data_IF_137409862211
#
_entry.id   IF_137409862211
#
_cell.length_a   1.000
_cell.length_b   1.000
_cell.length_c   1.000
_cell.angle_alpha   90.00
_cell.angle_beta   90.00
_cell.angle_gamma   90.00
#
_symmetry.space_group_name_H-M   'P 1'
#
loop_
_entity.id
_entity.type
_entity.pdbx_description
1 polymer ?
#
# COMPACT_ATOMS: atom_id res chain seq x y z
N UNK A 1 2.00 -17.47 -35.03
CA UNK A 1 0.53 -17.63 -34.86
C UNK A 1 -0.08 -16.58 -35.82
N UNK A 2 -1.15 -16.45 -35.95
CA UNK A 2 -2.03 -15.28 -36.72
C UNK A 2 -2.43 -14.21 -36.07
N UNK A 3 -1.97 -13.05 -36.25
CA UNK A 3 -1.64 -11.42 -35.39
C UNK A 3 -3.62 -11.56 -35.28
N UNK A 4 -4.58 -11.74 -35.74
CA UNK A 4 -6.01 -11.93 -35.01
C UNK A 4 -6.11 -13.21 -33.99
N UNK A 5 -5.50 -13.70 -33.96
CA UNK A 5 -5.80 -15.54 -33.37
C UNK A 5 -4.96 -14.74 -32.08
N UNK A 6 -3.73 -14.09 -32.27
CA UNK A 6 -3.09 -13.76 -31.07
C UNK A 6 -3.83 -12.55 -30.08
N UNK A 7 -4.79 -11.56 -31.27
CA UNK A 7 -5.45 -10.56 -30.31
C UNK A 7 -6.37 -11.24 -29.64
N UNK A 8 -7.10 -11.99 -29.99
CA UNK A 8 -8.30 -12.49 -29.11
C UNK A 8 -7.53 -13.86 -28.28
N UNK A 9 -7.11 -13.92 -28.21
CA UNK A 9 -6.35 -14.59 -26.48
C UNK A 9 -6.05 -13.52 -25.81
N UNK A 10 -4.85 -12.32 -26.63
CA UNK A 10 -4.99 -11.25 -25.39
C UNK A 10 -5.94 -10.50 -24.80
N UNK A 11 -7.14 -10.52 -26.00
CA UNK A 11 -8.59 -9.79 -25.39
C UNK A 11 -9.06 -10.71 -24.03
N UNK A 12 -9.14 -12.22 -24.55
CA UNK A 12 -9.76 -13.24 -23.17
C UNK A 12 -8.58 -12.95 -22.14
N UNK A 13 -7.32 -13.17 -22.12
CA UNK A 13 -6.58 -13.05 -20.68
C UNK A 13 -6.64 -11.22 -19.96
N UNK A 14 -7.03 -10.45 -20.94
CA UNK A 14 -7.58 -9.01 -20.60
C UNK A 14 -9.03 -9.12 -19.90
N UNK A 15 -9.74 -9.84 -20.41
CA UNK A 15 -11.39 -9.91 -19.27
C UNK A 15 -10.73 -10.73 -18.26
N UNK A 16 -10.18 -12.03 -18.54
CA UNK A 16 -9.87 -12.54 -16.94
C UNK A 16 -8.92 -11.93 -16.01
N UNK A 17 -8.10 -10.76 -16.38
CA UNK A 17 -8.01 -9.76 -15.28
C UNK A 17 -8.96 -8.88 -14.74
N UNK A 18 -9.67 -8.57 -15.66
CA UNK A 18 -11.01 -7.54 -15.43
C UNK A 18 -11.68 -8.60 -14.32
N UNK A 19 -12.24 -9.99 -14.60
CA UNK A 19 -12.77 -10.57 -13.49
C UNK A 19 -11.89 -11.09 -12.24
N UNK A 20 -10.88 -10.89 -12.33
CA UNK A 20 -9.68 -10.95 -11.36
C UNK A 20 -9.98 -9.86 -10.65
N UNK A 21 -9.68 -8.84 -10.79
CA UNK A 21 -9.79 -7.67 -9.94
C UNK A 21 -11.14 -7.49 -9.11
N UNK A 22 -12.51 -8.15 -9.91
CA UNK A 22 -14.03 -8.29 -9.45
C UNK A 22 -13.59 -8.83 -8.71
N UNK A 23 -13.18 -10.22 -8.80
CA UNK A 23 -13.80 -11.59 -7.59
C UNK A 23 -12.43 -10.90 -6.79
N UNK A 24 -11.23 -10.67 -6.99
CA UNK A 24 -11.02 -10.24 -5.22
C UNK A 24 -11.32 -8.75 -4.44
N UNK A 25 -11.91 -8.35 -5.12
CA UNK A 25 -12.95 -7.05 -4.42
C UNK A 25 -14.10 -7.65 -3.45
N UNK A 26 -14.13 -9.27 -2.93
CA UNK A 26 -14.91 -9.57 -1.64
C UNK A 26 -14.17 -11.04 -1.47
N UNK A 27 -14.03 -11.00 0.07
CA UNK A 27 -13.09 -12.31 0.26
C UNK A 27 -13.74 -13.60 -0.34
N UNK A 28 -15.58 -13.96 -0.33
CA UNK A 28 -15.97 -14.60 -0.72
C UNK A 28 -15.45 -15.23 -2.21
N UNK A 29 -15.06 -14.09 -3.00
CA UNK A 29 -14.64 -14.62 -3.94
C UNK A 29 -13.11 -14.10 -4.72
N UNK A 30 -12.56 -14.10 -3.38
CA UNK A 30 -11.12 -13.95 -3.64
C UNK A 30 -10.31 -14.63 -4.24
N UNK A 31 -10.77 -16.01 -3.84
CA UNK A 31 -9.83 -17.31 -4.15
C UNK A 31 -10.29 -17.55 -6.02
N UNK A 32 -11.07 -17.44 -6.76
CA UNK A 32 -11.92 -17.22 -7.56
C UNK A 32 -11.00 -16.46 -8.65
N UNK A 33 -11.31 -14.90 -7.91
CA UNK A 33 -10.73 -13.79 -9.15
C UNK A 33 -8.73 -14.35 -9.09
N UNK A 34 -8.18 -14.69 -7.96
CA UNK A 34 -7.03 -15.07 -8.04
C UNK A 34 -6.65 -16.46 -9.46
N UNK A 35 -7.38 -17.15 -9.19
CA UNK A 35 -7.26 -18.00 -10.46
C UNK A 35 -7.64 -17.30 -11.86
N UNK A 36 -8.50 -16.63 -11.91
CA UNK A 36 -8.86 -15.83 -13.64
C UNK A 36 -7.53 -15.49 -13.37
N UNK A 37 -6.54 -14.32 -12.75
CA UNK A 37 -5.52 -13.54 -12.52
C UNK A 37 -4.60 -14.85 -12.96
N UNK A 38 -4.14 -15.75 -12.32
CA UNK A 38 -3.43 -16.92 -13.05
C UNK A 38 -3.30 -17.24 -14.63
N UNK A 39 -4.75 -17.38 -14.53
CA UNK A 39 -5.48 -18.09 -16.00
C UNK A 39 -5.21 -16.97 -17.08
N UNK A 40 -5.50 -16.06 -16.57
CA UNK A 40 -4.92 -14.54 -17.54
C UNK A 40 -3.75 -14.61 -17.94
N UNK A 41 -2.91 -14.31 -16.71
CA UNK A 41 -1.35 -14.54 -16.92
C UNK A 41 -0.93 -15.59 -17.38
N UNK A 42 -1.12 -16.92 -17.32
CA UNK A 42 -0.63 -18.34 -18.37
C UNK A 42 -0.85 -17.89 -19.61
N UNK A 43 -1.99 -17.64 -20.13
CA UNK A 43 -3.11 -17.72 -21.21
C UNK A 43 -1.91 -16.20 -21.76
N UNK A 44 -1.25 -15.08 -21.66
CA UNK A 44 -0.60 -14.04 -21.98
C UNK A 44 0.52 -14.28 -22.15
N UNK A 45 1.17 -14.81 -21.44
CA UNK A 45 2.91 -15.90 -21.37
C UNK A 45 2.83 -16.86 -22.56
N UNK A 46 1.64 -17.23 -22.43
CA UNK A 46 1.81 -18.65 -24.01
C UNK A 46 1.51 -17.99 -25.27
N UNK A 47 0.87 -16.85 -25.39
CA UNK A 47 0.52 -16.42 -25.97
C UNK A 47 1.72 -15.60 -27.25
N UNK A 48 2.43 -14.77 -26.11
CA UNK A 48 3.64 -14.30 -26.50
C UNK A 48 4.88 -15.06 -27.27
N UNK A 49 5.14 -16.34 -26.29
CA UNK A 49 5.97 -17.31 -26.80
C UNK A 49 5.62 -17.75 -27.98
N UNK A 50 4.77 -18.22 -27.95
CA UNK A 50 4.16 -18.65 -30.06
C UNK A 50 4.18 -17.60 -30.65
N UNK A 51 4.06 -16.33 -30.32
CA UNK A 51 4.22 -15.30 -31.14
C UNK A 51 5.73 -15.06 -31.64
N UNK A 52 6.46 -15.26 -30.96
CA UNK A 52 7.94 -15.30 -31.52
C UNK A 52 7.91 -16.39 -31.98
N UNK A 53 8.29 -16.02 -33.27
CA UNK A 53 8.40 -16.87 -34.64
C UNK A 53 9.70 -17.99 -34.48
N UNK A 54 10.58 -17.57 -33.92
CA UNK A 54 11.82 -18.34 -34.43
C UNK A 54 12.51 -17.99 -32.81
N UNK A 55 12.84 -19.76 -32.31
CA UNK A 55 13.63 -19.62 -31.03
C UNK A 55 15.12 -19.52 -31.52
N UNK A 56 15.63 -18.45 -31.56
CA UNK A 56 17.16 -17.68 -31.62
C UNK A 56 18.07 -18.38 -30.19
N UNK A 57 19.24 -18.12 -29.88
CA UNK A 57 19.77 -18.00 -28.74
C UNK A 57 19.57 -17.35 -27.59
N UNK A 58 18.39 -16.13 -28.00
CA UNK A 58 17.87 -15.71 -27.17
C UNK A 58 16.74 -15.70 -26.26
N UNK A 59 16.34 -16.82 -27.00
CA UNK A 59 14.74 -17.67 -26.22
C UNK A 59 15.59 -18.36 -25.52
N UNK A 60 16.79 -18.86 -25.34
CA UNK A 60 17.08 -19.50 -24.34
C UNK A 60 17.50 -18.64 -22.93
N UNK A 61 17.90 -17.26 -23.21
CA UNK A 61 17.68 -16.26 -22.16
C UNK A 61 16.82 -16.03 -21.11
N UNK A 62 16.04 -15.66 -22.44
CA UNK A 62 14.60 -15.20 -21.77
C UNK A 62 13.98 -16.43 -20.77
N UNK A 63 14.10 -17.74 -21.45
CA UNK A 63 13.69 -18.79 -20.65
C UNK A 63 14.22 -19.00 -18.75
N UNK A 64 15.55 -18.90 -18.87
CA UNK A 64 16.31 -19.09 -17.55
C UNK A 64 16.12 -17.49 -17.00
N UNK A 65 15.91 -16.61 -17.46
CA UNK A 65 15.17 -15.51 -16.83
C UNK A 65 14.16 -15.32 -16.00
N UNK A 66 13.55 -16.16 -16.92
CA UNK A 66 12.06 -16.10 -16.90
C UNK A 66 11.85 -17.16 -15.20
N UNK A 67 12.67 -18.54 -15.18
CA UNK A 67 12.61 -19.12 -14.57
C UNK A 67 13.58 -19.20 -12.95
N UNK A 68 14.70 -18.55 -13.45
CA UNK A 68 15.15 -17.68 -12.44
C UNK A 68 14.16 -16.65 -11.26
N UNK A 69 13.52 -15.61 -12.16
CA UNK A 69 13.09 -14.66 -11.57
C UNK A 69 11.64 -15.32 -10.78
N UNK A 70 10.91 -16.61 -11.12
CA UNK A 70 9.73 -16.59 -11.45
C UNK A 70 10.48 -17.58 -9.76
N UNK A 71 11.20 -18.84 -9.93
CA UNK A 71 11.82 -19.41 -9.03
C UNK A 71 12.17 -18.24 -7.48
N UNK A 72 12.93 -17.54 -7.82
CA UNK A 72 13.04 -16.42 -6.74
C UNK A 72 12.16 -15.62 -5.82
N UNK A 73 10.82 -15.13 -7.06
CA UNK A 73 9.74 -14.86 -6.59
C UNK A 73 8.82 -15.63 -6.09
N UNK A 74 8.61 -16.87 -6.47
CA UNK A 74 7.72 -17.82 -5.68
C UNK A 74 8.33 -17.91 -4.08
N UNK A 75 9.62 -18.13 -4.29
CA UNK A 75 10.28 -18.46 -2.63
C UNK A 75 10.02 -17.69 -1.98
N UNK A 76 10.18 -16.03 -2.32
CA UNK A 76 10.14 -14.83 -1.85
C UNK A 76 8.28 -14.85 -1.06
N UNK A 77 7.56 -15.41 -2.11
CA UNK A 77 5.68 -14.87 -1.35
C UNK A 77 5.70 -16.48 -0.64
N UNK A 78 6.26 -17.15 -0.71
CA UNK A 78 5.99 -18.80 0.04
C UNK A 78 6.45 -17.95 1.69
N UNK A 79 7.81 -17.71 1.61
CA UNK A 79 8.54 -17.46 3.28
C UNK A 79 8.44 -16.25 3.89
N UNK A 80 7.38 -15.03 2.97
CA UNK A 80 7.23 -13.83 3.81
C UNK A 80 5.83 -13.38 4.16
N UNK A 81 6.39 -13.09 5.78
CA UNK A 81 5.20 -13.33 6.78
C UNK A 81 4.47 -11.99 6.02
N UNK A 82 2.79 -12.21 6.35
CA UNK A 82 1.99 -11.27 5.57
C UNK A 82 2.02 -9.53 6.42
N UNK A 83 2.59 -9.90 7.34
CA UNK A 83 3.02 -8.31 7.86
C UNK A 83 4.00 -7.61 7.47
N UNK A 84 4.47 -8.13 6.66
CA UNK A 84 5.80 -7.82 5.52
C UNK A 84 5.32 -7.45 4.05
N UNK A 85 4.23 -7.67 4.25
CA UNK A 85 2.98 -6.95 2.74
C UNK A 85 3.95 -6.25 2.20
N UNK A 86 3.54 -5.00 3.04
CA UNK A 86 3.48 -3.52 2.38
C UNK A 86 5.01 -3.62 1.38
N UNK A 87 6.03 -3.93 2.44
CA UNK A 87 7.49 -4.10 2.17
C UNK A 87 7.71 -4.98 0.74
N UNK A 88 7.32 -5.75 0.60
CA UNK A 88 7.27 -6.80 -0.41
C UNK A 88 6.61 -5.95 -1.80
N UNK A 89 5.59 -5.36 -1.56
CA UNK A 89 4.68 -4.56 -2.56
C UNK A 89 5.58 -3.22 -3.60
N UNK A 90 6.12 -2.92 -2.12
CA UNK A 90 6.89 -1.65 -2.17
C UNK A 90 7.95 -2.37 -3.48
N UNK A 91 8.62 -3.13 -3.33
CA UNK A 91 10.09 -3.77 -3.77
C UNK A 91 9.60 -4.31 -5.21
N UNK A 92 8.37 -5.32 -5.41
CA UNK A 92 8.10 -5.38 -6.70
C UNK A 92 7.68 -4.53 -7.40
N UNK A 93 7.13 -3.31 -7.06
CA UNK A 93 7.14 -2.16 -7.70
C UNK A 93 8.18 -1.21 -8.03
N UNK A 94 9.44 -1.86 -7.37
CA UNK A 94 10.91 -0.85 -7.62
C UNK A 94 10.92 -1.84 -9.02
N UNK A 95 10.99 -3.16 -9.02
CA UNK A 95 11.29 -4.24 -10.39
C UNK A 95 10.31 -3.78 -11.20
N UNK A 96 9.33 -3.44 -11.11
CA UNK A 96 8.54 -3.80 -12.59
C UNK A 96 8.91 -2.22 -13.23
N UNK A 97 9.33 -1.31 -12.44
CA UNK A 97 9.77 0.21 -12.84
C UNK A 97 10.97 0.01 -13.42
N UNK A 98 11.94 -0.56 -13.07
CA UNK A 98 12.82 -1.23 -13.60
C UNK A 98 12.90 -2.35 -15.13
N UNK A 99 12.05 -2.81 -14.66
CA UNK A 99 12.04 -3.43 -16.29
C UNK A 99 11.29 -2.59 -17.18
N UNK A 100 10.34 -1.46 -16.63
CA UNK A 100 9.72 -0.70 -17.85
C UNK A 100 11.20 0.41 -18.13
N UNK A 101 12.20 0.75 -17.83
CA UNK A 101 13.08 1.37 -18.11
C UNK A 101 14.37 0.53 -18.89
N UNK A 102 14.37 -0.90 -18.54
CA UNK A 102 15.04 -1.49 -19.60
C UNK A 102 14.51 -2.04 -20.70
N UNK A 103 13.23 -2.38 -20.83
CA UNK A 103 12.63 -2.26 -22.21
C UNK A 103 13.02 -1.04 -23.17
N UNK A 104 12.79 -0.30 -22.80
CA UNK A 104 12.57 1.17 -23.11
C UNK A 104 14.38 1.66 -23.67
N UNK A 105 14.68 1.23 -22.76
CA UNK A 105 16.58 0.97 -22.83
C UNK A 105 16.57 0.38 -24.79
N UNK A 106 15.99 -0.49 -24.01
CA UNK A 106 16.33 -1.98 -25.68
C UNK A 106 15.49 -1.41 -26.93
N UNK A 107 14.51 -0.86 -26.71
CA UNK A 107 14.13 -0.39 -28.12
C UNK A 107 14.37 0.71 -28.51
N UNK A 108 15.28 1.82 -27.68
CA UNK A 108 15.88 2.79 -28.16
C UNK A 108 16.88 2.58 -28.98
N UNK A 109 17.89 1.94 -28.53
CA UNK A 109 19.20 0.96 -28.69
C UNK A 109 19.03 0.18 -30.12
N UNK A 110 17.79 -0.28 -30.46
CA UNK A 110 17.58 -1.48 -31.23
C UNK A 110 16.32 -1.80 -31.95
N UNK A 111 15.69 -0.25 -32.12
CA UNK A 111 14.14 0.45 -32.66
C UNK A 111 13.72 -1.03 -34.13
N UNK A 112 14.80 -0.97 -34.54
CA UNK A 112 14.58 -2.32 -35.80
C UNK A 112 13.66 -3.77 -35.34
N UNK A 113 14.09 -3.86 -34.15
CA UNK A 113 13.50 -4.87 -33.57
C UNK A 113 12.22 -5.39 -33.19
N UNK A 114 11.64 -4.39 -32.88
CA UNK A 114 10.33 -3.33 -32.30
C UNK A 114 9.90 -2.98 -32.84
N UNK A 115 9.80 -3.06 -34.47
CA UNK A 115 9.37 -2.32 -35.68
C UNK A 115 9.20 -0.66 -35.53
N UNK A 116 9.35 -0.03 -34.82
CA UNK A 116 9.88 1.27 -34.02
C UNK A 116 10.27 2.13 -35.43
N UNK A 117 11.32 1.81 -36.05
CA UNK A 117 11.95 2.59 -36.92
C UNK A 117 13.52 2.37 -37.45
N UNK A 118 14.05 2.88 -37.50
CA UNK A 118 15.94 2.42 -37.82
C UNK A 118 16.53 3.64 -36.37
N UNK A 119 17.86 2.88 -35.95
CA UNK A 119 18.85 4.07 -35.07
C UNK A 119 18.91 5.40 -35.64
N UNK A 120 18.56 6.45 -34.66
CA UNK A 120 18.27 7.69 -35.55
C UNK A 120 16.88 8.31 -35.99
N UNK A 121 16.22 7.04 -36.37
CA UNK A 121 15.05 7.68 -37.34
C UNK A 121 13.41 6.67 -36.43
N UNK A 122 13.70 6.90 -35.53
CA UNK A 122 12.17 6.07 -34.47
C UNK A 122 11.32 6.85 -34.90
N UNK A 123 10.13 6.48 -34.88
CA UNK A 123 8.61 6.96 -35.20
C UNK A 123 8.65 7.84 -33.91
N UNK A 124 8.25 9.22 -34.07
CA UNK A 124 7.90 9.97 -33.33
C UNK A 124 7.38 9.56 -32.01
N UNK A 125 5.84 9.47 -32.55
CA UNK A 125 4.71 9.09 -31.54
C UNK A 125 5.64 7.90 -30.81
N UNK A 126 5.82 6.94 -30.80
CA UNK A 126 6.88 5.61 -29.97
C UNK A 126 8.11 6.03 -29.13
N UNK A 127 8.58 7.38 -29.97
CA UNK A 127 9.36 8.15 -29.12
C UNK A 127 8.89 9.00 -27.62
N UNK A 128 7.75 9.20 -27.66
CA UNK A 128 6.84 10.11 -26.99
C UNK A 128 6.65 8.88 -25.70
N UNK A 129 6.07 8.05 -25.98
CA UNK A 129 5.30 6.41 -25.50
C UNK A 129 6.58 6.14 -24.83
N UNK A 130 8.04 5.34 -25.28
CA UNK A 130 9.06 5.18 -24.67
C UNK A 130 9.59 6.26 -23.75
N UNK A 131 9.41 7.24 -23.71
CA UNK A 131 10.09 8.23 -22.69
C UNK A 131 9.47 8.85 -21.81
N UNK A 132 8.04 8.47 -22.24
CA UNK A 132 7.14 8.42 -21.04
C UNK A 132 7.17 7.07 -19.96
N UNK A 133 7.17 5.97 -20.87
CA UNK A 133 7.62 4.69 -20.17
C UNK A 133 8.72 4.69 -19.63
N UNK A 134 9.67 5.06 -19.95
CA UNK A 134 11.27 5.15 -19.08
C UNK A 134 10.97 5.89 -18.07
N UNK A 135 10.52 7.74 -17.99
CA UNK A 135 10.53 7.91 -17.12
C UNK A 135 9.70 7.93 -16.07
N UNK A 136 8.78 7.25 -16.18
CA UNK A 136 7.53 6.98 -14.85
C UNK A 136 8.21 5.75 -14.77
N UNK A 137 8.64 4.54 -15.46
CA UNK A 137 9.41 3.62 -14.48
C UNK A 137 10.83 3.97 -13.72
N UNK A 138 11.12 5.01 -14.40
CA UNK A 138 12.69 5.38 -13.60
C UNK A 138 11.85 6.11 -12.03
N UNK A 139 11.24 6.56 -11.99
CA UNK A 139 10.30 7.47 -10.65
C UNK A 139 9.85 5.86 -10.09
N UNK A 140 9.03 5.29 -11.13
CA UNK A 140 8.58 4.27 -9.97
C UNK A 140 9.85 3.35 -8.96
N UNK A 141 11.15 2.97 -10.00
CA UNK A 141 11.79 2.42 -9.69
C UNK A 141 12.62 2.78 -8.26
N UNK A 142 13.02 4.22 -8.53
CA UNK A 142 13.74 5.32 -7.12
C UNK A 142 12.72 5.22 -6.05
N UNK A 143 11.49 5.42 -6.32
CA UNK A 143 10.70 6.19 -5.42
C UNK A 143 10.39 4.86 -4.33
N UNK A 144 9.92 3.52 -5.11
CA UNK A 144 9.45 2.42 -4.08
C UNK A 144 10.68 2.25 -3.66
N UNK A 145 12.03 1.83 -4.16
CA UNK A 145 13.20 1.84 -2.86
C UNK A 145 12.78 2.76 -2.07
N UNK A 146 13.11 3.73 -1.62
CA UNK A 146 12.86 4.25 -0.71
C UNK A 146 11.31 4.17 0.52
N UNK A 147 10.40 4.25 -0.45
CA UNK A 147 9.26 3.63 0.28
C UNK A 147 9.43 2.31 0.95
N UNK A 148 10.36 1.54 0.44
CA UNK A 148 10.91 -0.02 1.13
C UNK A 148 11.48 0.37 2.37
N UNK A 149 12.51 1.23 1.80
CA UNK A 149 13.76 1.37 2.76
C UNK A 149 12.94 2.16 4.25
N UNK A 150 11.66 3.04 4.31
CA UNK A 150 11.35 3.47 5.22
C UNK A 150 10.21 2.72 5.56
N UNK A 151 9.59 1.84 4.98
CA UNK A 151 8.67 0.84 5.47
C UNK A 151 9.12 -0.31 6.39
N UNK A 152 10.32 -0.87 6.02
CA UNK A 152 11.41 -1.46 6.47
C UNK A 152 11.80 -1.20 7.71
N UNK A 153 12.03 -0.20 7.80
CA UNK A 153 12.69 0.53 9.22
C UNK A 153 14.10 1.00 8.80
N UNK A 154 14.92 0.59 7.58
CA UNK A 154 16.30 0.91 7.68
C UNK A 154 16.42 2.97 7.60
N UNK A 155 15.61 3.05 6.89
CA UNK A 155 15.48 4.57 6.47
C UNK A 155 14.41 5.02 7.68
N UNK A 156 14.48 6.42 8.06
CA UNK A 156 13.45 6.74 9.05
C UNK A 156 12.18 7.29 8.25
N UNK A 157 11.20 6.41 8.98
CA UNK A 157 9.62 6.82 8.49
C UNK A 157 9.22 8.78 8.58
N UNK A 158 10.21 9.65 9.18
CA UNK A 158 9.90 10.78 9.41
C UNK A 158 9.96 11.53 7.96
N UNK A 159 8.94 12.66 7.18
CA UNK A 159 9.63 13.61 6.66
C UNK A 159 11.30 13.93 6.51
N UNK A 160 11.52 13.86 5.33
CA UNK A 160 12.78 14.24 4.93
C UNK A 160 12.34 15.54 4.14
N UNK A 161 12.61 16.87 4.74
CA UNK A 161 12.33 17.83 4.09
C UNK A 161 13.54 18.86 4.01
N UNK A 162 13.70 19.84 3.24
CA UNK A 162 14.55 20.58 3.06
C UNK A 162 14.00 22.08 1.76
N UNK A 163 14.97 23.21 2.09
CA UNK A 163 13.84 24.19 2.00
C UNK A 163 14.08 24.35 0.23
N UNK A 164 13.14 24.57 -0.83
CA UNK A 164 13.16 24.69 -2.01
C UNK A 164 13.11 23.47 -2.82
N UNK A 165 12.80 22.25 -1.79
CA UNK A 165 12.38 20.71 -2.45
C UNK A 165 11.54 20.83 -3.56
N UNK A 166 9.99 21.61 -3.52
CA UNK A 166 9.28 21.68 -4.68
C UNK A 166 9.57 22.13 -5.76
N UNK A 167 10.52 23.78 -5.77
CA UNK A 167 11.05 24.11 -6.87
C UNK A 167 11.67 23.27 -7.48
N UNK A 168 12.55 22.68 -6.88
CA UNK A 168 13.65 21.60 -8.04
C UNK A 168 12.80 20.77 -8.08
N UNK A 169 11.76 19.89 -7.35
CA UNK A 169 11.22 19.24 -8.18
C UNK A 169 10.25 19.43 -9.64
N UNK A 170 9.55 20.81 -8.94
CA UNK A 170 9.23 20.93 -10.28
C UNK A 170 9.85 21.27 -11.34
N UNK A 171 10.98 21.55 -11.07
CA UNK A 171 12.39 22.43 -11.94
C UNK A 171 12.42 20.46 -12.72
N UNK A 172 12.85 20.16 -12.23
CA UNK A 172 13.27 18.61 -12.42
C UNK A 172 12.10 18.11 -13.74
N UNK A 173 10.75 18.25 -13.24
CA UNK A 173 9.36 17.59 -14.35
C UNK A 173 9.52 18.26 -15.02
N UNK A 174 9.87 19.74 -15.42
CA UNK A 174 10.21 20.37 -16.74
C UNK A 174 11.35 20.11 -16.98
N UNK A 175 12.28 19.71 -16.35
CA UNK A 175 13.50 19.50 -17.47
C UNK A 175 13.05 18.00 -18.16
N UNK A 176 12.11 17.22 -17.34
CA UNK A 176 11.93 15.54 -18.29
C UNK A 176 10.98 15.89 -19.61
N UNK A 177 10.25 17.06 -19.59
CA UNK A 177 9.29 17.35 -20.43
C UNK A 177 10.27 17.66 -21.31
N UNK A 178 11.05 18.88 -21.25
CA UNK A 178 12.20 19.59 -22.36
C UNK A 178 13.27 18.56 -22.91
N UNK A 179 13.40 17.28 -22.02
CA UNK A 179 14.47 16.55 -22.77
C UNK A 179 13.48 15.15 -23.43
N UNK A 180 12.51 15.15 -22.76
CA UNK A 180 11.30 14.66 -24.47
C UNK A 180 11.34 15.22 -25.33
N UNK A 181 10.81 16.17 -25.43
CA UNK A 181 11.38 17.59 -26.79
C UNK A 181 12.23 17.51 -27.62
N UNK A 182 13.26 17.54 -27.08
CA UNK A 182 14.65 17.46 -27.56
C UNK A 182 15.38 16.01 -28.22
N UNK A 183 14.41 15.17 -27.20
CA UNK A 183 15.19 13.56 -28.07
C UNK A 183 14.48 13.49 -29.07
N UNK A 184 12.89 13.88 -28.76
CA UNK A 184 12.09 13.83 -30.14
C UNK A 184 12.54 14.51 -31.10
N UNK A 185 13.07 15.27 -31.55
CA UNK A 185 14.23 16.34 -32.41
C UNK A 185 15.41 15.65 -32.99
N UNK A 186 15.81 15.63 -31.99
CA UNK A 186 17.34 15.44 -31.97
C UNK A 186 17.66 13.46 -32.13
N UNK A 187 17.16 12.72 -31.42
CA UNK A 187 17.09 11.05 -31.11
C UNK A 187 17.89 10.86 -30.77
N UNK A 188 18.94 11.61 -30.20
CA UNK A 188 20.72 11.98 -29.25
C UNK A 188 20.41 10.50 -27.91
N UNK A 189 21.76 9.50 -28.05
CA UNK A 189 21.34 9.13 -26.57
C UNK A 189 22.04 9.87 -25.52
N UNK A 190 22.67 10.90 -25.59
CA UNK A 190 22.62 11.55 -24.53
C UNK A 190 21.67 12.28 -23.89
N UNK A 191 20.43 13.05 -24.50
CA UNK A 191 19.13 13.25 -23.99
C UNK A 191 18.26 11.75 -23.43
N UNK A 192 18.45 10.90 -24.24
CA UNK A 192 17.56 9.57 -23.92
C UNK A 192 18.16 9.25 -22.09
N UNK A 193 19.69 8.83 -21.79
CA UNK A 193 20.40 8.71 -20.56
C UNK A 193 20.11 9.79 -19.76
N UNK A 194 20.01 11.35 -20.47
CA UNK A 194 19.76 12.47 -18.88
C UNK A 194 17.91 12.11 -18.81
N UNK A 195 17.41 12.05 -19.50
CA UNK A 195 16.13 12.20 -19.40
C UNK A 195 16.04 10.91 -18.11
N UNK A 196 16.16 9.47 -18.23
CA UNK A 196 16.26 8.05 -17.56
C UNK A 196 17.17 8.74 -15.98
N UNK A 197 18.35 9.44 -16.22
CA UNK A 197 18.80 9.97 -14.90
C UNK A 197 18.25 11.00 -13.75
N UNK A 198 17.30 12.06 -14.71
CA UNK A 198 16.69 13.17 -14.16
C UNK A 198 15.58 12.07 -13.60
N UNK A 199 15.19 11.47 -14.27
CA UNK A 199 13.81 10.82 -13.39
C UNK A 199 14.33 9.98 -12.62
N UNK A 200 15.12 8.94 -12.54
CA UNK A 200 15.34 8.53 -11.45
C UNK A 200 15.42 9.47 -10.21
N UNK A 201 16.46 10.89 -10.25
CA UNK A 201 16.56 11.40 -9.25
C UNK A 201 15.02 11.89 -8.72
N UNK A 202 14.29 12.56 -9.91
CA UNK A 202 12.85 12.98 -9.29
C UNK A 202 12.07 11.81 -8.78
N UNK A 203 12.45 10.95 -8.96
CA UNK A 203 11.27 9.61 -8.01
C UNK A 203 12.25 9.92 -6.63
N UNK A 204 13.50 9.51 -6.15
CA UNK A 204 14.04 9.41 -4.63
C UNK A 204 13.54 11.30 -4.09
N UNK A 205 13.40 11.99 -4.82
CA UNK A 205 13.00 13.37 -4.11
C UNK A 205 11.32 13.69 -3.95
N UNK A 206 10.97 13.11 -4.52
CA UNK A 206 8.72 13.24 -4.35
C UNK A 206 9.05 11.99 -3.26
N UNK A 207 9.65 11.18 -2.80
CA UNK A 207 9.20 10.00 -1.37
C UNK A 207 9.84 10.42 -0.53
N UNK A 208 11.08 10.70 -0.51
CA UNK A 208 12.22 11.35 0.73
C UNK A 208 11.04 12.36 1.43
N UNK A 209 10.36 13.20 1.46
CA UNK A 209 9.97 14.21 1.81
C UNK A 209 8.66 13.68 2.46
N UNK A 210 7.92 12.52 2.02
CA UNK A 210 6.51 11.83 2.51
C UNK A 210 6.60 11.02 3.82
N UNK A 211 5.72 11.14 4.86
CA UNK A 211 5.80 10.53 6.20
C UNK A 211 5.39 9.45 6.14
N UNK A 212 5.61 8.36 7.29
CA UNK A 212 5.11 7.42 7.55
C UNK A 212 3.72 6.77 7.73
N UNK A 213 2.99 7.75 7.73
CA UNK A 213 1.45 8.27 7.97
C UNK A 213 0.49 8.10 6.73
N UNK A 214 1.73 8.57 5.82
CA UNK A 214 0.97 8.27 4.65
C UNK A 214 1.42 7.70 3.28
N UNK A 215 2.38 6.67 4.06
CA UNK A 215 2.75 5.49 3.24
C UNK A 215 1.61 4.70 2.49
N UNK A 216 0.73 4.67 3.08
CA UNK A 216 -0.49 3.95 2.51
C UNK A 216 -1.02 3.91 1.38
N UNK A 217 -0.61 5.58 0.86
CA UNK A 217 -1.46 6.06 -0.08
C UNK A 217 0.15 5.88 -1.01
N UNK A 218 1.35 5.83 -0.68
CA UNK A 218 1.96 6.12 -1.59
C UNK A 218 2.28 4.75 -2.25
N UNK A 219 2.36 3.81 -1.84
CA UNK A 219 2.02 2.59 -2.33
C UNK A 219 1.05 2.08 -3.16
N UNK A 220 -0.06 2.76 -2.93
CA UNK A 220 -1.40 2.86 -4.08
C UNK A 220 -0.64 3.53 -5.07
N UNK A 221 -0.22 4.93 -4.97
CA UNK A 221 0.67 5.56 -6.11
C UNK A 221 1.39 4.99 -7.01
N UNK A 222 2.39 4.27 -6.16
CA UNK A 222 3.54 3.70 -7.13
C UNK A 222 2.99 2.49 -7.52
N UNK A 223 2.27 1.83 -7.22
CA UNK A 223 1.44 0.74 -7.90
C UNK A 223 0.35 1.27 -9.14
N UNK A 224 -0.18 2.51 -9.31
CA UNK A 224 -0.62 3.27 -10.40
C UNK A 224 0.82 3.72 -10.98
N UNK A 225 1.84 3.67 -10.45
CA UNK A 225 2.92 4.42 -11.55
C UNK A 225 3.60 3.45 -12.75
N UNK A 226 3.29 2.13 -11.33
CA UNK A 226 3.75 1.05 -12.21
C UNK A 226 2.87 0.66 -13.56
N UNK A 227 1.83 0.78 -13.18
CA UNK A 227 0.57 0.80 -14.06
C UNK A 227 1.04 1.19 -15.34
N UNK A 228 1.06 2.35 -14.81
CA UNK A 228 0.72 3.36 -16.47
C UNK A 228 2.53 3.49 -17.11
N UNK A 229 3.71 2.73 -16.23
CA UNK A 229 5.13 2.29 -17.28
C UNK A 229 4.41 1.34 -17.31
N UNK A 230 3.86 0.10 -17.14
CA UNK A 230 3.66 -0.96 -18.26
C UNK A 230 2.01 -0.75 -19.53
N UNK A 231 1.57 0.48 -18.97
CA UNK A 231 0.88 0.73 -20.13
C UNK A 231 1.65 1.76 -21.22
N UNK A 232 3.08 2.28 -21.03
CA UNK A 232 3.71 3.39 -21.61
C UNK A 232 4.56 2.01 -22.44
N UNK A 233 4.97 1.11 -21.76
CA UNK A 233 5.59 -0.17 -22.96
C UNK A 233 4.73 -0.36 -23.54
N UNK A 234 3.35 -0.91 -23.29
CA UNK A 234 2.73 -1.85 -23.75
C UNK A 234 2.56 -0.96 -25.41
N UNK A 235 2.20 0.61 -25.84
CA UNK A 235 2.15 1.23 -26.50
C UNK A 235 3.66 0.68 -27.44
N UNK A 236 4.44 1.25 -26.88
CA UNK A 236 5.94 0.68 -27.35
C UNK A 236 5.84 -0.35 -27.82
N UNK A 237 5.89 -1.41 -27.32
CA UNK A 237 5.48 -2.80 -27.95
C UNK A 237 4.06 -3.41 -28.95
N UNK A 238 3.35 -2.89 -28.86
CA UNK A 238 2.24 -2.74 -29.69
C UNK A 238 1.19 -3.69 -29.00
N UNK A 239 1.30 -3.99 -27.79
CA UNK A 239 1.10 -5.01 -27.13
C UNK A 239 -0.26 -4.74 -26.08
N UNK A 240 -1.85 -5.17 -26.62
CA UNK A 240 -2.95 -5.02 -25.92
C UNK A 240 -2.98 -5.28 -24.80
N UNK A 241 -2.43 -6.64 -24.02
CA UNK A 241 -2.40 -6.84 -23.12
C UNK A 241 -1.88 -6.37 -21.74
N UNK A 242 -0.53 -5.45 -22.12
CA UNK A 242 0.03 -4.61 -21.55
C UNK A 242 -0.39 -3.22 -21.58
N UNK A 243 -1.24 -3.12 -22.41
CA UNK A 243 -1.92 -1.91 -22.48
C UNK A 243 -3.39 -1.52 -21.52
N UNK A 244 -4.14 -2.61 -21.48
CA UNK A 244 -5.15 -2.89 -20.74
C UNK A 244 -4.67 -3.45 -19.48
N UNK A 245 -3.89 -4.26 -19.05
CA UNK A 245 -3.53 -4.52 -17.49
C UNK A 245 -2.66 -3.74 -16.85
N UNK A 246 -2.38 -2.59 -17.98
CA UNK A 246 -1.47 -1.35 -17.15
C UNK A 246 -2.45 -0.62 -16.95
N UNK A 247 -3.15 -0.18 -17.30
CA UNK A 247 -4.41 0.88 -17.50
C UNK A 247 -5.41 0.88 -16.55
N UNK A 248 -5.39 -0.40 -16.54
CA UNK A 248 -6.42 -1.38 -14.93
C UNK A 248 -5.93 -0.99 -13.83
N UNK A 249 -4.38 -0.95 -14.06
CA UNK A 249 -3.66 -1.17 -12.33
C UNK A 249 -3.30 0.58 -12.07
N UNK A 250 -3.35 1.28 -13.06
CA UNK A 250 -2.65 2.90 -13.20
C UNK A 250 -4.13 3.34 -12.76
N UNK A 251 -5.04 3.21 -13.63
CA UNK A 251 -6.29 3.76 -12.64
C UNK A 251 -6.84 3.17 -11.25
N UNK A 252 -6.79 2.25 -11.09
CA UNK A 252 -6.99 1.37 -10.09
C UNK A 252 -6.39 1.78 -8.52
N UNK A 253 -4.73 1.74 -8.80
CA UNK A 253 -3.73 2.55 -7.95
C UNK A 253 -4.43 4.12 -7.72
N UNK A 254 -4.62 4.95 -8.52
CA UNK A 254 -4.87 6.50 -8.30
C UNK A 254 -6.39 6.63 -7.94
N UNK A 255 -7.34 5.97 -8.33
CA UNK A 255 -8.58 6.14 -7.48
C UNK A 255 -8.48 5.50 -6.27
N UNK A 256 -7.49 4.62 -5.45
CA UNK A 256 -7.76 3.94 -4.50
C UNK A 256 -6.60 4.97 -3.24
N UNK A 257 -5.67 5.49 -3.85
CA UNK A 257 -4.85 6.78 -3.49
C UNK A 257 -5.78 7.70 -3.28
N UNK A 258 -6.76 8.22 -4.26
CA UNK A 258 -7.75 9.38 -4.14
C UNK A 258 -8.70 8.89 -2.75
N UNK A 259 -9.01 7.94 -2.88
CA UNK A 259 -10.10 7.13 -1.49
C UNK A 259 -9.53 7.31 -0.37
N UNK A 260 -8.58 6.79 -0.35
CA UNK A 260 -7.34 6.83 0.89
C UNK A 260 -7.04 8.24 1.63
N UNK A 261 -6.81 9.15 0.92
CA UNK A 261 -6.57 10.73 0.89
C UNK A 261 -7.94 11.04 1.34
N UNK A 262 -9.18 10.92 0.70
CA UNK A 262 -10.73 11.63 1.34
C UNK A 262 -10.73 10.83 2.64
N UNK A 263 -10.44 9.33 2.95
CA UNK A 263 -10.43 9.07 4.50
C UNK A 263 -9.82 9.43 5.56
N UNK A 264 -8.68 10.01 5.13
CA UNK A 264 -7.58 10.78 5.67
C UNK A 264 -7.83 12.08 6.17
N UNK A 265 -9.02 12.58 5.53
CA UNK A 265 -9.09 13.94 4.94
C UNK A 265 -7.93 15.12 4.61
N UNK A 266 -6.80 14.29 4.14
CA UNK A 266 -5.99 14.86 3.21
C UNK A 266 -6.14 15.28 2.00
N UNK A 267 -5.27 16.45 1.61
CA UNK A 267 -5.37 16.93 -0.01
C UNK A 267 -4.56 15.70 -0.58
N UNK A 268 -5.04 15.48 -1.72
CA UNK A 268 -4.50 14.06 -2.36
C UNK A 268 -2.74 14.85 -3.30
N UNK A 269 -3.19 16.27 -3.60
CA UNK A 269 -1.41 16.55 -4.02
C UNK A 269 -0.68 16.94 -2.93
N UNK A 270 -1.58 17.57 -1.41
CA UNK A 270 -0.30 17.30 -0.74
C UNK A 270 0.27 16.71 -0.27
N UNK A 271 -0.62 15.43 -0.22
CA UNK A 271 0.41 14.00 0.58
C UNK A 271 1.28 13.45 -0.46
N UNK A 272 1.00 13.88 -2.29
CA UNK A 272 1.55 13.27 -2.88
C UNK A 272 2.96 14.14 -3.60
N UNK A 273 3.00 15.08 -3.03
CA UNK A 273 3.94 15.86 -3.02
C UNK A 273 5.22 16.43 -2.58
N UNK A 274 4.34 15.55 -0.74
CA UNK A 274 4.79 15.68 0.42
C UNK A 274 5.47 16.82 0.90
N UNK A 275 5.45 17.12 2.53
CA UNK A 275 5.58 17.85 3.07
C UNK A 275 4.89 19.59 3.33
N UNK A 276 3.73 19.54 2.55
CA UNK A 276 2.16 20.29 2.47
C UNK A 276 1.92 20.16 3.74
N UNK A 277 1.83 21.01 4.72
CA UNK A 277 1.36 20.62 6.53
C UNK A 277 2.52 19.78 7.32
N UNK A 278 3.41 19.90 7.06
CA UNK A 278 4.89 19.79 8.14
C UNK A 278 4.74 21.05 8.51
N UNK A 279 4.31 21.95 8.82
CA UNK A 279 4.50 23.15 9.77
C UNK A 279 5.80 22.57 10.72
N UNK A 280 6.88 23.66 10.79
CA UNK A 280 7.66 22.59 12.03
C UNK A 280 6.92 23.11 13.35
N UNK A 281 6.54 22.17 13.43
CA UNK A 281 6.23 21.63 15.02
C UNK A 281 7.73 21.01 15.29
N UNK A 282 8.30 22.30 15.26
CA UNK A 282 9.42 22.30 16.61
C UNK A 282 8.54 21.00 17.65
N UNK A 283 8.27 20.34 18.36
CA UNK A 283 7.90 19.91 19.59
C UNK A 283 8.63 20.34 20.59
N UNK A 284 7.48 21.45 20.78
CA UNK A 284 7.98 22.47 22.14
C UNK A 284 7.37 20.80 23.11
N UNK A 285 7.90 19.79 23.45
CA UNK A 285 7.46 18.79 24.63
C UNK A 285 8.48 19.45 25.54
N UNK A 286 7.45 20.91 25.92
CA UNK A 286 7.82 21.35 27.10
C UNK A 286 6.60 21.56 27.93
N UNK A 287 7.05 20.06 29.21
CA UNK A 287 6.08 20.71 30.40
C UNK A 287 4.16 20.17 30.17
N UNK A 288 4.02 19.43 28.97
CA UNK A 288 2.48 18.99 29.80
C UNK A 288 2.77 18.11 30.86
N UNK A 289 1.66 18.71 32.21
CA UNK A 289 1.63 17.58 32.88
C UNK A 289 1.27 16.48 32.52
N UNK A 290 1.58 15.35 32.79
CA UNK A 290 0.87 14.10 32.34
C UNK A 290 -0.21 13.49 33.38
N UNK A 291 -1.16 13.92 32.38
CA UNK A 291 -2.55 13.31 33.09
C UNK A 291 -2.75 12.47 33.59
N UNK A 292 -3.10 11.92 34.83
CA UNK A 292 -3.47 10.51 35.30
C UNK A 292 -3.78 9.49 34.30
N UNK A 293 -3.21 8.47 34.09
CA UNK A 293 -4.21 7.69 33.02
C UNK A 293 -4.22 6.17 34.19
N UNK A 294 -5.50 5.75 34.09
CA UNK A 294 -6.01 4.44 34.10
C UNK A 294 -5.34 3.27 33.93
N UNK A 295 -4.22 2.10 34.96
CA UNK A 295 -3.51 1.15 34.04
C UNK A 295 -4.58 0.05 34.91
N UNK A 296 -4.52 -1.00 33.99
CA UNK A 296 -5.10 -2.60 34.47
C UNK A 296 -4.21 -3.04 33.81
N UNK A 297 -4.39 -4.57 34.25
CA UNK A 297 -3.65 -5.71 33.53
C UNK A 297 -4.79 -6.84 33.28
N UNK A 298 -4.23 -8.16 32.82
CA UNK A 298 -4.98 -8.71 32.02
C UNK A 298 -5.74 -9.27 32.86
N UNK A 299 -6.30 -9.43 33.87
CA UNK A 299 -7.35 -9.93 34.65
C UNK A 299 -8.20 -8.93 34.81
N UNK A 300 -8.11 -7.70 34.97
CA UNK A 300 -9.11 -6.86 34.83
C UNK A 300 -9.92 -7.01 33.19
N UNK A 301 -8.82 -6.71 32.48
CA UNK A 301 -9.48 -6.88 31.09
C UNK A 301 -10.36 -8.20 30.61
N UNK A 302 -10.10 -9.55 31.21
CA UNK A 302 -10.92 -10.73 31.10
C UNK A 302 -11.99 -10.34 31.98
N UNK A 303 -12.01 -9.86 33.22
CA UNK A 303 -13.38 -9.51 34.27
C UNK A 303 -14.37 -8.58 33.22
N UNK A 304 -13.98 -7.83 32.80
CA UNK A 304 -14.57 -6.55 32.18
C UNK A 304 -15.19 -7.32 31.08
N UNK A 305 -14.57 -7.97 30.01
CA UNK A 305 -14.98 -8.94 29.01
C UNK A 305 -15.76 -10.16 29.45
N UNK A 306 -15.37 -10.59 30.46
CA UNK A 306 -16.32 -11.77 30.94
C UNK A 306 -17.69 -11.18 31.03
N UNK A 307 -18.14 -10.08 31.70
CA UNK A 307 -19.32 -9.44 31.82
C UNK A 307 -19.99 -8.78 31.17
N UNK A 308 -19.53 -8.69 29.83
CA UNK A 308 -19.62 -8.06 28.85
C UNK A 308 -21.08 -8.81 28.01
N UNK A 309 -21.89 -8.38 27.48
CA UNK A 309 -22.95 -8.80 26.14
C UNK A 309 -22.06 -8.64 24.69
N UNK A 310 -20.92 -7.38 24.83
CA UNK A 310 -20.54 -7.17 23.47
C UNK A 310 -19.44 -7.00 23.51
N UNK A 311 -18.64 -6.91 23.09
CA UNK A 311 -17.40 -6.62 22.60
C UNK A 311 -16.88 -6.15 21.11
N UNK A 312 -16.76 -5.06 21.21
CA UNK A 312 -16.07 -4.61 19.52
C UNK A 312 -14.30 -4.39 19.33
N UNK A 313 -13.47 -4.74 18.88
CA UNK A 313 -12.09 -5.43 18.75
C UNK A 313 -11.77 -4.13 17.54
N UNK A 314 -10.87 -3.34 18.16
CA UNK A 314 -10.45 -2.55 17.30
C UNK A 314 -9.16 -2.95 16.98
N UNK A 315 -8.75 -3.63 15.75
CA UNK A 315 -7.38 -4.22 15.65
C UNK A 315 -6.56 -2.64 14.50
N UNK A 316 -5.36 -2.66 14.61
CA UNK A 316 -4.21 -1.33 13.81
C UNK A 316 -2.75 -2.21 13.85
N UNK A 317 -2.19 -1.56 12.84
CA UNK A 317 -0.43 -1.97 13.09
C UNK A 317 0.37 -2.46 14.24
N UNK A 318 -0.19 -2.09 15.39
CA UNK A 318 0.42 -2.92 16.38
C UNK A 318 0.65 -3.94 16.66
N UNK A 319 -0.68 -4.74 16.51
CA UNK A 319 -1.65 -5.95 16.21
C UNK A 319 -0.42 -7.04 15.35
N UNK A 320 -0.22 -6.25 14.03
CA UNK A 320 0.55 -6.29 13.09
C UNK A 320 2.08 -6.95 13.62
N UNK A 321 2.53 -5.78 14.32
CA UNK A 321 3.76 -6.45 14.23
C UNK A 321 4.35 -6.96 15.78
N UNK A 322 3.48 -7.56 16.92
CA UNK A 322 2.87 -8.35 18.12
C UNK A 322 2.84 -9.81 17.16
N UNK A 323 2.07 -9.55 15.62
CA UNK A 323 2.19 -10.83 15.10
C UNK A 323 0.82 -11.81 16.08
N UNK A 324 -0.17 -10.88 16.81
CA UNK A 324 -1.49 -11.05 17.60
C UNK A 324 -2.64 -11.59 17.17
N UNK A 325 -2.71 -11.60 16.10
CA UNK A 325 -3.80 -11.71 15.46
C UNK A 325 -4.32 -13.23 15.54
N UNK A 326 -3.90 -13.95 15.08
CA UNK A 326 -3.75 -16.01 16.12
C UNK A 326 -4.17 -15.78 17.59
N UNK A 327 -3.83 -14.86 18.39
CA UNK A 327 -3.80 -15.25 19.37
C UNK A 327 -5.29 -14.43 20.03
N UNK A 328 -5.59 -13.10 19.27
CA UNK A 328 -6.97 -12.79 19.04
C UNK A 328 -8.37 -13.35 18.70
N UNK A 329 -7.69 -14.14 17.63
CA UNK A 329 -8.39 -15.22 17.04
C UNK A 329 -9.54 -16.19 18.01
N UNK A 330 -8.57 -16.60 18.98
CA UNK A 330 -8.30 -17.67 20.17
C UNK A 330 -9.17 -16.70 21.07
N UNK A 331 -8.98 -16.04 21.55
CA UNK A 331 -9.59 -14.86 22.40
C UNK A 331 -10.73 -14.94 22.03
N UNK A 332 -11.48 -14.17 20.80
CA UNK A 332 -12.84 -14.32 19.93
C UNK A 332 -13.47 -15.63 20.65
N UNK A 333 -12.95 -16.81 19.94
CA UNK A 333 -13.50 -17.78 19.90
C UNK A 333 -13.78 -18.58 21.55
N UNK A 334 -13.28 -17.65 22.09
CA UNK A 334 -13.34 -18.05 23.92
C UNK A 334 -14.39 -17.24 24.34
N UNK A 335 -14.69 -15.88 23.99
CA UNK A 335 -16.00 -14.94 24.13
C UNK A 335 -16.69 -15.39 23.76
N UNK A 336 -16.93 -15.84 21.91
CA UNK A 336 -17.97 -16.56 22.14
C UNK A 336 -18.73 -17.91 22.51
N UNK A 337 -17.59 -18.97 23.03
CA UNK A 337 -18.41 -19.84 23.87
C UNK A 337 -18.96 -19.50 25.46
N UNK A 338 -18.57 -18.28 25.46
CA UNK A 338 -19.11 -17.68 26.61
C UNK A 338 -20.76 -16.59 26.28
N UNK A 339 -21.00 -17.20 25.11
CA UNK A 339 -22.38 -16.18 24.40
C UNK A 339 -22.23 -14.81 24.65
N UNK A 340 -20.80 -13.79 24.15
CA UNK A 340 -20.25 -12.85 24.25
C UNK A 340 -20.78 -12.48 22.71
N UNK A 341 -21.52 -11.57 22.35
CA UNK A 341 -21.20 -11.07 20.79
C UNK A 341 -20.17 -10.22 20.41
N UNK A 342 -19.33 -10.29 19.59
CA UNK A 342 -17.92 -9.94 19.37
C UNK A 342 -18.31 -9.87 17.38
N UNK A 343 -17.88 -8.09 17.34
CA UNK A 343 -17.46 -7.90 16.20
C UNK A 343 -15.96 -7.12 15.79
N UNK A 344 -15.32 -7.09 14.66
CA UNK A 344 -14.27 -6.47 14.39
C UNK A 344 -14.49 -5.08 13.95
N UNK A 345 -13.96 -3.69 13.85
CA UNK A 345 -13.90 -2.58 13.74
C UNK A 345 -12.97 -2.10 13.13
N UNK A 346 -13.05 -2.05 11.84
CA UNK A 346 -11.64 -1.83 10.59
C UNK A 346 -11.81 -0.31 10.18
N UNK A 347 -11.05 0.29 10.65
CA UNK A 347 -10.69 1.58 10.02
C UNK A 347 -9.67 1.63 8.39
N UNK A 348 -10.21 2.27 7.74
CA UNK A 348 -9.79 1.96 5.95
C UNK A 348 -8.06 2.37 5.76
N UNK A 349 -7.61 3.14 6.97
CA UNK A 349 -6.30 3.84 7.12
C UNK A 349 -5.41 2.68 8.35
N UNK A 350 -6.20 1.96 8.57
CA UNK A 350 -5.28 1.14 9.66
C UNK A 350 -4.52 0.26 9.13
N UNK A 351 -2.86 0.23 9.33
CA UNK A 351 -1.85 -0.26 9.08
C UNK A 351 -0.96 0.53 8.09
N UNK A 352 -0.21 -0.26 7.31
CA UNK A 352 0.71 -0.11 6.05
C UNK A 352 0.07 -0.07 4.85
N UNK A 353 -0.94 -0.64 4.70
CA UNK A 353 -1.22 -0.57 3.25
C UNK A 353 -2.55 -0.75 3.11
N UNK A 354 -3.50 -0.71 2.05
CA UNK A 354 -4.79 -0.74 1.73
C UNK A 354 -5.18 -2.02 2.53
N UNK A 355 -6.14 -2.31 3.09
CA UNK A 355 -6.58 -3.66 3.59
C UNK A 355 -5.89 -4.16 5.00
N UNK A 356 -4.89 -3.89 5.18
CA UNK A 356 -4.25 -4.12 6.10
C UNK A 356 -4.56 -5.39 7.54
N UNK A 357 -5.68 -4.86 7.65
CA UNK A 357 -6.04 -5.58 8.70
C UNK A 357 -6.97 -6.74 8.34
N UNK A 358 -7.58 -6.59 7.39
CA UNK A 358 -8.60 -7.32 6.31
C UNK A 358 -7.61 -8.58 6.28
N UNK A 359 -6.74 -8.42 5.48
CA UNK A 359 -5.59 -9.96 5.24
C UNK A 359 -4.97 -10.45 6.90
N UNK A 360 -4.41 -9.85 7.87
CA UNK A 360 -4.08 -10.29 9.08
C UNK A 360 -5.76 -11.20 9.45
N UNK A 361 -6.58 -10.43 9.35
CA UNK A 361 -7.75 -11.55 9.79
C UNK A 361 -8.22 -12.37 8.86
N UNK A 362 -8.04 -12.00 7.87
CA UNK A 362 -8.43 -13.60 7.33
C UNK A 362 -6.74 -14.47 6.86
N UNK A 363 -5.82 -13.96 7.38
CA UNK A 363 -5.04 -15.38 7.45
C UNK A 363 -5.24 -16.10 8.87
N UNK A 364 -5.65 -15.32 9.83
CA UNK A 364 -6.23 -16.00 11.18
C UNK A 364 -7.63 -16.57 11.19
N UNK A 365 -8.26 -16.61 9.95
CA UNK A 365 -9.87 -17.32 9.52
C UNK A 365 -10.73 -16.76 10.59
N UNK A 366 -10.51 -15.48 10.67
CA UNK A 366 -11.56 -15.22 11.34
C UNK A 366 -13.19 -14.73 9.61
N UNK A 367 -13.97 -14.87 10.68
CA UNK A 367 -15.42 -15.08 9.68
C UNK A 367 -15.64 -13.42 8.94
N UNK A 368 -15.63 -13.56 7.87
CA UNK A 368 -16.22 -12.08 7.26
C UNK A 368 -16.98 -11.16 7.67
N UNK A 369 -18.69 -12.03 8.04
CA UNK A 369 -19.76 -11.29 8.60
C UNK A 369 -19.42 -10.96 10.09
N UNK A 370 -18.36 -10.79 10.76
CA UNK A 370 -17.90 -10.31 11.96
C UNK A 370 -16.82 -9.03 11.62
N UNK A 371 -16.90 -8.85 10.92
CA UNK A 371 -15.64 -7.67 10.15
C UNK A 371 -16.20 -6.91 9.31
N UNK A 372 -16.76 -5.38 10.22
CA UNK A 372 -17.63 -4.19 9.84
C UNK A 372 -16.02 -3.02 9.63
N UNK A 373 -16.53 -2.15 8.84
CA UNK A 373 -16.10 -1.21 8.31
C UNK A 373 -16.78 -0.06 9.09
N UNK A 374 -15.96 1.33 9.47
CA UNK A 374 -15.91 2.27 10.20
C UNK A 374 -17.66 3.04 10.00
N UNK A 375 -17.94 2.81 8.67
CA UNK A 375 -19.07 3.35 8.40
C UNK A 375 -20.60 2.80 8.82
N UNK A 376 -20.29 1.29 8.76
CA UNK A 376 -21.17 0.32 9.62
C UNK A 376 -21.24 0.46 11.00
N UNK A 377 -20.10 0.26 11.61
CA UNK A 377 -20.03 -0.21 12.97
C UNK A 377 -20.23 1.20 14.07
N UNK A 378 -19.79 2.51 13.25
CA UNK A 378 -19.63 3.58 14.04
C UNK A 378 -20.45 4.06 15.15
N UNK A 379 -22.10 3.65 14.65
CA UNK A 379 -22.97 3.76 15.54
C UNK A 379 -23.05 2.84 16.94
N UNK A 380 -22.30 1.34 16.91
CA UNK A 380 -22.40 0.44 17.73
C UNK A 380 -22.07 0.52 18.88
N UNK A 381 -20.60 1.65 18.58
CA UNK A 381 -19.82 2.05 19.94
C UNK A 381 -20.42 2.62 21.40
N UNK A 382 -21.80 3.14 21.28
CA UNK A 382 -22.27 3.75 22.08
C UNK A 382 -22.98 2.51 22.61
N UNK A 383 -23.53 1.76 22.00
CA UNK A 383 -23.99 -0.02 22.23
C UNK A 383 -23.29 -0.80 23.12
N UNK A 384 -22.12 -0.71 23.05
CA UNK A 384 -21.06 -1.59 23.32
C UNK A 384 -20.57 -2.10 24.76
N UNK A 385 -20.76 -2.63 25.19
CA UNK A 385 -19.97 -2.62 26.75
C UNK A 385 -18.82 -2.63 26.74
N UNK A 386 -17.78 -3.17 26.16
CA UNK A 386 -16.84 -3.34 25.90
C UNK A 386 -15.44 -3.19 24.60
N UNK A 387 -15.02 -2.40 24.37
CA UNK A 387 -14.31 -1.86 23.29
C UNK A 387 -12.19 -2.38 23.12
N UNK A 388 -11.88 -3.35 22.51
CA UNK A 388 -10.77 -3.94 23.12
C UNK A 388 -9.67 -3.24 21.54
N UNK A 389 -9.21 -1.99 22.06
CA UNK A 389 -7.95 -1.75 21.45
C UNK A 389 -6.76 -1.97 20.93
N UNK A 390 -6.20 -2.91 19.83
CA UNK A 390 -5.10 -3.46 19.90
C UNK A 390 -4.10 -3.22 18.90
N UNK A 391 -3.06 -2.07 19.00
CA UNK A 391 -2.34 -2.11 18.26
C UNK A 391 -2.82 -0.48 17.05
N UNK A 392 -3.97 0.07 17.36
CA UNK A 392 -4.11 1.13 16.93
C UNK A 392 -4.13 2.31 17.85
N UNK A 393 -3.73 3.38 17.49
CA UNK A 393 -4.07 4.69 17.86
C UNK A 393 -4.64 5.92 17.05
N UNK A 394 -4.00 6.74 16.29
CA UNK A 394 -4.33 7.67 15.69
C UNK A 394 -5.84 7.59 15.15
N UNK A 395 -6.21 6.46 14.38
CA UNK A 395 -8.13 6.17 14.16
C UNK A 395 -8.70 6.27 15.34
N UNK A 396 -8.66 6.34 16.29
CA UNK A 396 -9.19 6.24 17.48
C UNK A 396 -9.55 7.37 18.35
N UNK A 397 -8.67 8.44 17.97
CA UNK A 397 -8.04 9.92 18.63
C UNK A 397 -9.22 10.75 18.62
N UNK A 398 -10.06 11.35 19.21
CA UNK A 398 -11.00 12.22 19.47
C UNK A 398 -9.93 13.45 19.33
N UNK A 399 -9.18 13.39 19.12
CA UNK A 399 -8.69 15.42 18.99
C UNK A 399 -8.57 15.20 17.32
N UNK A 400 -8.84 14.65 16.55
CA UNK A 400 -9.41 14.06 15.59
C UNK A 400 -10.91 15.06 15.09
N UNK A 401 -11.54 15.05 15.91
CA UNK A 401 -12.75 15.90 16.20
C UNK A 401 -12.60 17.34 16.79
N UNK A 402 -12.27 17.27 17.88
CA UNK A 402 -12.01 18.47 18.28
C UNK A 402 -10.90 19.65 18.43
N UNK A 403 -10.08 18.91 18.01
CA UNK A 403 -8.83 19.76 17.67
C UNK A 403 -8.56 20.41 16.57
N UNK A 404 -9.15 21.84 15.84
CA UNK A 404 -8.73 22.26 14.28
C UNK A 404 -7.07 22.22 14.12
N UNK A 405 -6.26 22.22 15.24
CA UNK A 405 -5.18 22.37 14.64
C UNK A 405 -4.13 20.94 14.75
N UNK A 406 -5.09 20.11 15.04
CA UNK A 406 -4.56 18.40 14.75
C UNK A 406 -3.97 17.79 13.38
N UNK A 407 -2.69 17.51 13.08
CA UNK A 407 -2.73 16.88 11.83
C UNK A 407 -3.56 16.06 11.28
N UNK A 408 -4.48 15.74 11.91
CA UNK A 408 -5.46 14.48 12.00
C UNK A 408 -7.05 15.22 12.20
N UNK A 409 -6.79 16.70 12.09
CA UNK A 409 -7.99 16.84 12.40
C UNK A 409 -9.29 17.00 10.99
N UNK A 410 -10.47 16.49 11.03
CA UNK A 410 -11.04 16.14 10.18
C UNK A 410 -11.25 14.94 9.95
N UNK A 411 -10.11 13.63 10.11
CA UNK A 411 -10.40 12.83 9.76
C UNK A 411 -11.48 11.37 10.13
N UNK A 412 -12.16 10.78 9.54
CA UNK A 412 -13.24 9.88 10.80
C UNK A 412 -12.68 9.16 11.70
N UNK A 413 -13.08 8.69 12.42
CA UNK A 413 -11.98 8.14 13.92
C UNK A 413 -13.11 6.93 13.94
N UNK A 414 -12.87 6.35 14.55
CA UNK A 414 -13.62 5.31 15.06
C UNK A 414 -14.32 5.80 16.49
N UNK A 415 -15.52 5.57 16.73
CA UNK A 415 -15.82 6.15 17.78
C UNK A 415 -15.86 5.48 19.20
N UNK A 416 -14.49 5.05 19.21
CA UNK A 416 -14.26 4.16 20.19
C UNK A 416 -14.64 4.81 21.85
N UNK A 417 -14.53 6.17 21.90
CA UNK A 417 -14.89 7.03 23.08
C UNK A 417 -16.33 6.64 23.65
N UNK A 418 -17.51 6.55 22.85
CA UNK A 418 -18.66 6.30 23.39
C UNK A 418 -18.69 5.31 24.35
N UNK A 419 -17.88 4.04 24.01
CA UNK A 419 -18.07 3.09 24.75
C UNK A 419 -18.41 2.98 26.28
N UNK A 420 -18.82 2.50 27.08
CA UNK A 420 -19.02 1.88 28.47
C UNK A 420 -17.42 1.82 28.83
N UNK A 421 -16.53 1.06 28.24
CA UNK A 421 -15.41 0.54 28.95
C UNK A 421 -14.73 0.51 27.73
N UNK A 422 -13.29 0.86 27.58
CA UNK A 422 -12.69 0.91 26.59
C UNK A 422 -10.91 0.13 27.29
N UNK A 423 -10.68 -0.72 26.82
CA UNK A 423 -9.42 -1.93 26.41
C UNK A 423 -8.47 -1.01 25.95
N UNK A 424 -7.07 -0.39 26.11
CA UNK A 424 -6.25 0.27 25.07
C UNK A 424 -4.95 -0.35 25.35
N UNK A 425 -4.55 -1.49 24.33
CA UNK A 425 -3.49 -2.23 24.55
C UNK A 425 -2.39 -1.54 23.71
N UNK A 426 -1.15 -0.90 24.29
CA UNK A 426 -0.21 -0.46 24.04
C UNK A 426 1.32 -0.37 24.96
N UNK A 427 2.07 -0.19 23.95
CA UNK A 427 3.49 -0.32 24.86
C UNK A 427 4.45 0.84 26.02
N UNK A 428 3.37 1.96 25.66
CA UNK A 428 3.56 2.76 26.08
C UNK A 428 2.64 4.01 25.60
N UNK A 429 2.59 5.29 26.14
CA UNK A 429 2.06 6.33 25.67
C UNK A 429 2.57 7.21 24.74
N UNK A 430 4.05 6.69 24.20
CA UNK A 430 4.15 7.65 22.77
C UNK A 430 3.03 7.54 21.73
N UNK A 431 3.11 8.23 21.35
CA UNK A 431 2.24 9.24 19.90
C UNK A 431 2.11 7.92 19.33
N UNK A 432 1.12 7.77 18.21
CA UNK A 432 1.21 7.52 17.40
C UNK A 432 1.93 7.75 15.91
N UNK A 433 1.72 7.46 14.17
CA UNK A 433 2.03 8.05 13.43
C UNK A 433 2.24 9.47 13.28
N UNK A 434 1.01 9.99 13.41
CA UNK A 434 0.57 11.41 13.13
C UNK A 434 1.52 12.18 13.90
N UNK A 435 2.12 11.63 15.33
CA UNK A 435 3.14 12.43 16.31
C UNK A 435 1.79 13.19 17.45
N UNK A 436 0.60 13.01 16.96
CA UNK A 436 -0.23 13.50 18.22
C UNK A 436 -0.58 12.80 19.39
N UNK A 437 -0.83 13.37 20.73
CA UNK A 437 -0.67 12.62 21.64
C UNK A 437 -2.32 12.40 21.89
N UNK A 438 -3.15 11.01 22.61
CA UNK A 438 -4.04 10.51 22.17
C UNK A 438 -4.77 10.59 23.61
N UNK A 439 -5.80 11.69 23.30
CA UNK A 439 -6.81 12.55 24.43
C UNK A 439 -7.54 10.94 25.24
N UNK A 440 -7.86 9.85 24.33
CA UNK A 440 -8.74 8.62 24.64
C UNK A 440 -7.94 8.09 25.98
N UNK A 441 -6.61 8.09 25.90
CA UNK A 441 -5.65 7.59 27.06
C UNK A 441 -6.30 7.74 28.31
N UNK A 442 -6.61 9.17 29.06
CA UNK A 442 -6.59 9.98 29.43
C UNK A 442 -8.35 9.88 30.57
N UNK A 443 -9.08 9.62 29.17
CA UNK A 443 -10.30 9.63 29.71
C UNK A 443 -10.56 8.56 31.15
N UNK A 444 -11.76 8.69 31.47
CA UNK A 444 -12.49 7.64 32.70
C UNK A 444 -13.18 6.59 32.21
N UNK A 445 -12.84 6.36 31.32
CA UNK A 445 -13.75 4.68 31.19
C UNK A 445 -12.88 4.13 29.66
N UNK A 446 -11.50 4.68 29.80
CA UNK A 446 -10.12 3.58 29.79
C UNK A 446 -9.25 3.32 30.17
N UNK A 447 -9.42 2.07 29.84
CA UNK A 447 -8.01 1.11 31.19
C UNK A 447 -6.68 1.28 30.05
N UNK A 448 -5.85 1.26 30.28
CA UNK A 448 -4.34 1.05 29.51
C UNK A 448 -3.79 -0.30 30.17
N UNK A 449 -3.48 -0.95 29.13
CA UNK A 449 -3.11 -2.11 29.05
C UNK A 449 -1.63 -2.12 28.30
N UNK A 450 -0.59 -1.68 29.30
CA UNK A 450 0.50 -1.31 29.08
C UNK A 450 1.38 -2.69 28.68
N UNK A 451 1.77 -3.84 27.27
CA UNK A 451 2.56 -4.73 27.17
C UNK A 451 2.16 -4.88 25.33
N UNK A 452 3.27 -5.83 25.35
CA UNK A 452 3.19 -5.95 23.45
C UNK A 452 1.75 -6.61 23.88
N UNK A 453 1.15 -6.43 22.42
CA UNK A 453 -0.38 -6.68 22.36
C UNK A 453 -0.30 -8.42 22.13
N UNK A 454 0.44 -9.24 21.46
CA UNK A 454 0.54 -10.70 21.96
C UNK A 454 0.35 -11.37 22.51
N UNK A 455 1.67 -10.69 23.78
CA UNK A 455 1.38 -10.94 25.50
C UNK A 455 -0.15 -11.01 26.04
N UNK A 456 -0.38 -9.65 25.90
CA UNK A 456 -1.44 -9.17 26.35
C UNK A 456 -2.69 -10.16 26.10
N UNK A 457 -2.98 -10.16 25.18
CA UNK A 457 -3.90 -11.40 24.71
C UNK A 457 -3.84 -12.31 25.01
N UNK A 458 -2.94 -13.42 25.12
CA UNK A 458 -2.43 -14.53 25.60
C UNK A 458 -2.22 -14.67 27.23
N UNK A 459 -2.64 -13.34 27.53
CA UNK A 459 -2.52 -13.36 29.34
C UNK A 459 -4.49 -13.32 29.28
N UNK A 460 -4.54 -12.72 28.41
CA UNK A 460 -6.13 -12.40 28.43
C UNK A 460 -7.13 -14.05 28.67
N UNK A 461 -6.66 -14.87 27.32
CA UNK A 461 -6.79 -15.87 27.02
C UNK A 461 -6.92 -16.63 28.45
N UNK A 462 -6.08 -16.52 29.27
CA UNK A 462 -5.78 -17.84 30.50
C UNK A 462 -6.64 -17.31 31.53
N UNK A 463 -6.75 -15.69 31.77
CA UNK A 463 -7.77 -15.29 32.81
C UNK A 463 -9.35 -15.16 32.18
N UNK A 464 -9.54 -15.99 30.91
CA UNK A 464 -11.33 -15.97 30.23
C UNK A 464 -11.48 -17.22 30.77
N UNK A 465 -10.38 -18.58 30.58
CA UNK A 465 -10.67 -19.83 30.98
C UNK A 465 -10.68 -19.89 32.63
#
# INVERSE_FOLDING_TARGET
MSANLSAIFYLISGILFILALRGLSSPETSRQGNFFGILGMVIAITITFLSVGNFSTGFIYVLIFLLTGGSLGALIAYKIPMTAMPELVAGFHSLVGLAAVFVAISAFLNPEAFNLGSPGNIKFLSLIEMSIGASVGAMTFSGSIIAFLKLRGIMSGSPITFKGQHYINLLLGISIIVLIFYLCSTQSESFFWSLIGISFLLGLLLIIPIGGADMPVVISMLNSYSGWAAAGIGFTLENSALIITGALVGSSGAILSYIMCKGMNRSFFNVILGGFGATEQTSSSKGKEQKPVKIGNAEDAAFLMKNASSVIIVPGYGMAVAQAQHALREMVDTLKKNDIKVSYAIHPVAGRMPGHMNVLLAEANVPYDEVFELEEINNDFANADVVYVIGANDVTNPSAKTDPQSPIYGMPILDVEKCKSVLFVKRSLSPGYAGVDNELFYRDNTLMLFADAKKMTEEIIKNLN
#
